data_IF_663235849238
#
_entry.id   IF_663235849238
#
_cell.length_a   1.000
_cell.length_b   1.000
_cell.length_c   1.000
_cell.angle_alpha   90.00
_cell.angle_beta   90.00
_cell.angle_gamma   90.00
#
_symmetry.space_group_name_H-M   'P 1'
#
loop_
_entity.id
_entity.type
_entity.pdbx_description
1 polymer ?
#
# COMPACT_ATOMS: atom_id res chain seq x y z
N UNK A 1 -8.38 22.96 15.52
CA UNK A 1 -7.81 22.37 14.46
C UNK A 1 -6.56 23.14 13.78
N UNK A 2 -6.64 24.44 13.61
CA UNK A 2 -5.47 25.29 12.66
C UNK A 2 -4.30 25.22 12.89
N UNK A 3 -4.69 25.39 14.73
CA UNK A 3 -2.93 25.29 15.43
C UNK A 3 -2.22 23.97 14.91
N UNK A 4 -3.56 22.93 15.56
CA UNK A 4 -2.82 21.17 15.63
C UNK A 4 -2.13 21.09 14.03
N UNK A 5 -2.32 21.70 12.91
CA UNK A 5 -1.89 21.64 11.41
C UNK A 5 -0.53 22.18 11.26
N UNK A 6 -0.73 23.44 11.43
CA UNK A 6 0.48 24.14 11.31
C UNK A 6 1.84 23.79 12.57
N UNK A 7 1.51 23.49 13.44
CA UNK A 7 1.68 22.68 14.36
C UNK A 7 2.90 21.27 14.06
N UNK A 8 1.81 20.58 13.14
CA UNK A 8 2.23 19.29 12.64
C UNK A 8 3.21 19.55 11.78
N UNK A 9 3.15 20.53 10.85
CA UNK A 9 3.74 20.70 9.62
C UNK A 9 5.06 21.31 10.12
N UNK A 10 5.06 22.19 10.99
CA UNK A 10 6.66 22.94 11.44
C UNK A 10 7.31 22.05 12.46
N UNK A 11 6.97 20.88 13.12
CA UNK A 11 7.64 19.80 13.64
C UNK A 11 8.14 18.98 12.16
N UNK A 12 7.57 18.50 11.34
CA UNK A 12 8.07 17.55 10.01
C UNK A 12 9.25 18.59 9.62
N UNK A 13 8.96 19.89 9.46
CA UNK A 13 10.22 20.99 8.66
C UNK A 13 11.10 20.38 9.83
N UNK A 14 11.18 20.45 10.92
CA UNK A 14 12.25 21.04 11.74
C UNK A 14 12.67 19.33 11.84
N UNK A 15 12.33 18.13 11.08
CA UNK A 15 12.53 16.48 11.94
C UNK A 15 12.67 16.40 13.00
N UNK A 16 11.47 16.86 14.20
CA UNK A 16 11.78 16.29 15.36
C UNK A 16 11.31 15.56 15.87
N UNK A 17 12.18 14.28 16.00
CA UNK A 17 11.79 12.87 16.10
C UNK A 17 10.69 12.33 17.48
N UNK A 18 10.77 12.94 18.19
CA UNK A 18 10.21 13.26 19.82
C UNK A 18 8.53 13.74 19.66
N UNK A 19 8.54 14.11 18.26
CA UNK A 19 6.96 14.44 18.09
C UNK A 19 6.05 13.07 17.26
N UNK A 20 7.17 12.16 16.63
CA UNK A 20 6.54 10.86 16.26
C UNK A 20 4.99 10.46 17.30
N UNK A 21 5.24 10.37 18.27
CA UNK A 21 4.13 9.85 19.20
C UNK A 21 2.77 11.31 18.98
N UNK A 22 3.15 12.15 19.56
CA UNK A 22 2.31 13.35 19.27
C UNK A 22 1.19 13.40 17.98
N UNK A 23 2.24 13.16 16.87
CA UNK A 23 1.62 13.06 15.73
C UNK A 23 0.51 11.72 14.94
N UNK A 24 0.84 10.67 15.43
CA UNK A 24 -0.08 9.48 15.95
C UNK A 24 -0.91 9.88 16.62
N UNK A 25 -0.83 10.51 17.75
CA UNK A 25 -2.14 10.49 18.73
C UNK A 25 -3.29 11.70 17.60
N UNK A 26 -2.61 12.41 17.35
CA UNK A 26 -3.66 13.60 16.44
C UNK A 26 -4.26 12.68 15.33
N UNK A 27 -3.90 11.95 14.73
CA UNK A 27 -4.18 10.62 13.76
C UNK A 27 -5.33 10.19 14.67
N UNK A 28 -5.11 9.11 15.73
CA UNK A 28 -6.36 8.49 16.36
C UNK A 28 -7.56 9.86 16.65
N UNK A 29 -7.15 10.40 17.26
CA UNK A 29 -7.75 11.90 17.22
C UNK A 29 -8.70 12.06 16.36
N UNK A 30 -8.55 12.60 15.50
CA UNK A 30 -9.09 12.50 14.23
C UNK A 30 -9.99 11.72 13.64
N UNK A 31 -9.75 10.93 13.77
CA UNK A 31 -10.68 9.28 13.29
C UNK A 31 -10.51 9.15 11.86
N UNK A 32 -9.97 9.85 11.18
CA UNK A 32 -10.33 10.13 9.59
C UNK A 32 -11.66 10.83 9.30
N UNK A 33 -12.18 11.85 10.08
CA UNK A 33 -13.10 12.59 9.74
C UNK A 33 -12.53 13.87 8.99
N UNK A 34 -11.50 14.68 9.20
CA UNK A 34 -11.02 15.36 8.26
C UNK A 34 -9.62 14.85 7.74
N UNK A 35 -10.19 15.41 6.49
CA UNK A 35 -8.60 15.09 5.55
C UNK A 35 -7.24 15.87 5.36
N UNK A 36 -7.77 17.55 6.37
CA UNK A 36 -6.52 18.12 6.19
C UNK A 36 -5.71 17.73 7.56
N UNK A 37 -6.41 17.33 8.80
CA UNK A 37 -6.19 16.81 9.89
C UNK A 37 -5.12 15.35 9.94
N UNK A 38 -5.51 14.52 8.67
CA UNK A 38 -4.86 13.29 8.64
C UNK A 38 -3.72 13.56 7.89
N UNK A 39 -3.54 14.52 6.74
CA UNK A 39 -2.89 15.19 5.97
C UNK A 39 -1.54 15.81 6.60
N UNK A 40 -1.78 16.50 7.85
CA UNK A 40 -0.67 17.42 8.53
C UNK A 40 0.38 15.96 9.04
N UNK A 41 -0.13 15.48 9.99
CA UNK A 41 1.01 14.20 10.55
C UNK A 41 1.40 13.48 9.69
N UNK A 42 0.47 13.03 8.72
CA UNK A 42 1.11 12.03 7.51
C UNK A 42 2.27 12.58 6.67
N UNK A 43 2.32 14.04 6.58
CA UNK A 43 3.20 14.83 5.86
C UNK A 43 4.69 15.11 6.68
N UNK A 44 4.61 15.34 7.95
CA UNK A 44 5.43 15.37 9.12
C UNK A 44 6.23 13.97 9.36
N UNK A 45 5.55 13.40 9.44
CA UNK A 45 5.80 11.72 9.87
C UNK A 45 6.88 11.29 8.89
N UNK A 46 6.41 11.87 7.61
CA UNK A 46 7.44 11.26 6.02
C UNK A 46 8.32 12.05 6.04
N UNK A 47 8.28 13.51 6.27
CA UNK A 47 9.54 14.40 6.51
C UNK A 47 10.72 14.04 7.49
N UNK A 48 10.27 13.61 8.45
CA UNK A 48 10.95 13.05 10.16
C UNK A 48 11.37 11.51 9.17
N UNK A 49 10.82 10.84 8.59
CA UNK A 49 11.77 10.19 7.89
C UNK A 49 12.00 8.96 8.75
N UNK A 50 11.59 8.52 9.62
CA UNK A 50 11.60 6.69 10.50
C UNK A 50 10.78 6.29 9.70
N UNK A 51 11.29 5.22 9.50
CA UNK A 51 10.49 3.75 8.91
C UNK A 51 10.04 3.02 10.13
N UNK A 52 10.92 2.57 10.91
CA UNK A 52 10.47 1.38 11.82
C UNK A 52 9.46 1.65 12.95
N UNK A 53 8.91 2.84 13.13
CA UNK A 53 7.54 2.94 14.30
C UNK A 53 6.63 3.11 13.34
N UNK A 54 6.38 3.77 12.32
CA UNK A 54 5.16 3.64 11.28
C UNK A 54 5.05 2.37 10.35
N UNK A 55 6.03 1.06 10.29
CA UNK A 55 5.98 -0.09 9.79
C UNK A 55 5.60 -0.70 10.93
N UNK A 56 5.63 -0.31 11.92
CA UNK A 56 5.27 -1.62 13.23
C UNK A 56 3.65 -1.35 13.35
N UNK A 57 2.70 -0.67 12.90
CA UNK A 57 1.51 0.30 12.76
C UNK A 57 0.83 -0.68 12.40
N UNK A 58 1.39 -2.30 11.58
CA UNK A 58 0.64 -2.83 10.37
C UNK A 58 -0.17 -3.69 11.06
N UNK A 59 0.02 -3.87 12.66
CA UNK A 59 -0.52 -5.02 13.34
C UNK A 59 -1.53 -4.64 14.09
N UNK A 60 -1.64 -2.70 14.13
CA UNK A 60 -2.39 -2.06 15.54
C UNK A 60 -3.56 -1.86 15.50
N UNK A 61 -4.44 -1.88 16.50
CA UNK A 61 -5.95 -2.16 16.20
C UNK A 61 -6.45 -0.94 15.90
N UNK A 62 -5.82 0.56 15.73
CA UNK A 62 -6.29 1.23 14.78
C UNK A 62 -6.50 1.82 13.74
N UNK A 63 -7.45 1.67 12.92
CA UNK A 63 -7.86 1.48 11.75
C UNK A 63 -6.96 2.89 11.11
N UNK A 64 -7.44 4.33 11.87
CA UNK A 64 -6.88 5.15 11.00
C UNK A 64 -5.25 5.20 11.45
N UNK A 65 -4.83 4.49 12.06
CA UNK A 65 -3.15 4.41 12.17
C UNK A 65 -2.49 3.38 11.11
N UNK A 66 -3.30 2.76 10.93
CA UNK A 66 -2.65 1.57 9.72
C UNK A 66 -2.93 2.55 8.41
N UNK A 67 -4.04 2.89 7.98
CA UNK A 67 -3.90 4.01 6.58
C UNK A 67 -2.96 4.87 7.20
N UNK A 68 -2.55 5.72 8.17
CA UNK A 68 -1.78 6.61 7.66
C UNK A 68 -0.72 6.28 7.83
N UNK A 69 0.18 4.76 8.25
CA UNK A 69 1.51 3.97 8.09
C UNK A 69 1.66 4.15 6.93
N UNK A 70 0.78 3.60 5.86
CA UNK A 70 0.75 2.91 4.57
C UNK A 70 1.22 4.53 3.39
N UNK A 71 0.41 5.25 3.99
CA UNK A 71 0.31 6.89 2.92
C UNK A 71 2.22 7.11 3.41
N UNK A 72 2.03 7.33 5.03
CA UNK A 72 3.61 7.84 5.05
C UNK A 72 4.63 7.05 4.73
N UNK A 73 4.59 5.40 4.89
CA UNK A 73 5.12 4.65 3.79
C UNK A 73 5.76 4.54 2.05
N UNK A 74 4.36 4.80 1.58
CA UNK A 74 4.42 5.54 0.17
C UNK A 74 5.43 6.60 -0.27
N UNK A 75 4.90 7.66 0.76
CA UNK A 75 5.79 8.97 0.93
C UNK A 75 7.17 8.42 0.81
N UNK A 76 7.96 7.25 1.93
CA UNK A 76 9.45 7.71 2.15
C UNK A 76 9.79 6.32 1.10
N UNK A 77 9.03 5.57 -0.06
CA UNK A 77 8.86 4.37 -0.84
C UNK A 77 10.00 3.73 -0.16
N UNK A 78 9.39 2.87 0.83
CA UNK A 78 9.47 2.07 1.90
C UNK A 78 9.29 0.32 1.33
N UNK A 79 10.16 -0.14 1.60
CA UNK A 79 9.44 -1.75 0.87
C UNK A 79 8.77 -1.95 2.09
N UNK A 80 8.80 -2.01 3.80
CA UNK A 80 7.93 -1.88 4.79
C UNK A 80 6.65 -1.95 4.60
N UNK A 81 6.02 -1.12 3.12
CA UNK A 81 4.94 -1.13 2.87
C UNK A 81 3.81 -2.10 2.76
N UNK A 82 4.87 -3.36 1.97
CA UNK A 82 4.04 -4.52 1.92
C UNK A 82 3.67 -5.39 3.16
N UNK A 83 3.82 -5.43 4.21
CA UNK A 83 3.51 -5.59 5.44
C UNK A 83 1.87 -5.62 5.93
N UNK A 84 1.43 -4.37 5.11
CA UNK A 84 0.13 -3.84 4.80
C UNK A 84 -0.93 -5.21 3.80
N UNK A 85 -0.12 -5.50 3.09
CA UNK A 85 -0.70 -6.49 2.34
C UNK A 85 -1.38 -7.37 2.79
N UNK A 86 -1.26 -7.50 4.39
CA UNK A 86 -2.10 -8.97 4.56
C UNK A 86 -3.20 -8.44 5.97
N UNK A 87 -3.05 -6.70 5.58
CA UNK A 87 -4.46 -6.32 6.49
C UNK A 87 -6.02 -6.84 6.75
N UNK A 88 -6.18 -7.23 7.34
CA UNK A 88 -8.10 -7.36 7.88
C UNK A 88 -8.71 -6.63 6.99
N UNK A 89 -8.95 -5.25 6.32
CA UNK A 89 -9.06 -4.48 6.08
C UNK A 89 -8.87 -4.36 4.47
N UNK A 90 -9.86 -4.84 3.60
CA UNK A 90 -9.58 -5.17 2.18
C UNK A 90 -8.76 -3.49 1.40
N UNK A 91 -9.69 -2.23 2.23
CA UNK A 91 -9.24 -1.07 1.89
C UNK A 91 -8.05 -0.52 2.50
N UNK A 92 -7.17 -1.26 2.96
CA UNK A 92 -5.66 -1.07 3.42
C UNK A 92 -5.08 -2.17 2.69
N UNK A 93 -5.25 -2.59 2.29
CA UNK A 93 -4.79 -3.68 1.17
C UNK A 93 -4.55 -2.98 -0.09
N UNK A 94 -5.73 -2.71 -0.42
CA UNK A 94 -5.53 -1.66 -1.97
C UNK A 94 -4.73 -0.52 -1.90
N UNK A 95 -4.91 -0.06 -0.87
CA UNK A 95 -4.03 1.52 -0.56
C UNK A 95 -2.46 0.86 -0.80
N UNK A 96 -2.20 0.08 -0.07
CA UNK A 96 -0.86 -0.62 -0.06
C UNK A 96 -0.59 -1.39 -1.12
N UNK A 97 -1.47 -1.51 -2.13
CA UNK A 97 -1.09 -2.20 -3.53
C UNK A 97 -1.25 -0.92 -4.12
N UNK A 98 -1.31 0.21 -3.98
CA UNK A 98 -0.99 1.29 -4.70
C UNK A 98 -0.04 1.83 -4.27
N UNK A 99 0.21 2.16 -3.19
CA UNK A 99 1.51 2.60 -2.85
C UNK A 99 2.85 1.85 -3.50
N UNK A 100 2.15 0.62 -3.77
CA UNK A 100 3.34 -0.39 -4.44
C UNK A 100 3.59 -0.15 -6.08
N UNK A 101 2.63 -0.48 -6.35
CA UNK A 101 2.50 -0.14 -7.73
C UNK A 101 2.60 0.84 -8.50
N UNK A 102 1.66 1.94 -8.08
CA UNK A 102 1.70 3.32 -8.52
C UNK A 102 2.67 4.29 -9.19
N UNK A 103 3.26 5.32 -9.48
CA UNK A 103 3.37 6.36 -9.17
C UNK A 103 5.04 6.17 -9.34
N UNK A 104 5.99 6.39 -8.19
CA UNK A 104 7.28 5.41 -8.38
C UNK A 104 7.08 4.40 -7.70
N UNK A 105 6.77 3.39 -8.56
CA UNK A 105 6.97 1.94 -7.74
C UNK A 105 7.87 1.59 -6.86
N UNK A 106 7.35 0.84 -5.79
CA UNK A 106 8.48 0.13 -4.76
C UNK A 106 8.88 -1.63 -4.92
N UNK A 107 9.70 -1.32 -6.04
CA UNK A 107 10.54 -2.63 -6.57
C UNK A 107 10.77 -3.93 -5.75
N UNK A 108 10.92 -3.49 -4.61
CA UNK A 108 10.92 -4.36 -3.51
C UNK A 108 10.08 -5.61 -3.26
N UNK A 109 8.94 -4.53 -3.30
CA UNK A 109 7.67 -4.80 -2.57
C UNK A 109 6.45 -5.35 -3.52
N UNK A 110 7.10 -5.34 -5.01
CA UNK A 110 6.33 -5.60 -6.12
C UNK A 110 6.18 -7.22 -5.78
N UNK A 111 6.79 -8.22 -5.71
CA UNK A 111 6.87 -10.04 -5.14
C UNK A 111 5.39 -10.10 -4.43
N UNK A 112 5.18 -9.55 -3.45
CA UNK A 112 4.76 -9.59 -2.34
C UNK A 112 3.30 -9.32 -2.92
N UNK A 113 2.94 -8.11 -3.73
CA UNK A 113 1.94 -7.63 -4.56
C UNK A 113 1.40 -8.48 -5.28
N UNK A 114 2.47 -9.10 -6.32
CA UNK A 114 2.18 -10.34 -7.16
C UNK A 114 1.50 -11.36 -6.87
N UNK A 115 1.68 -11.73 -5.39
CA UNK A 115 1.48 -12.94 -4.68
C UNK A 115 0.08 -13.07 -4.24
N UNK A 116 -0.52 -11.60 -3.84
CA UNK A 116 -1.71 -11.50 -4.26
C UNK A 116 -3.04 -12.47 -4.92
N UNK A 117 -2.16 -12.68 -6.35
CA UNK A 117 -3.17 -13.21 -7.77
C UNK A 117 -3.89 -14.84 -6.75
N UNK A 118 -2.76 -15.36 -5.86
CA UNK A 118 -2.76 -16.91 -5.59
C UNK A 118 -3.77 -16.61 -4.29
N UNK A 119 -4.38 -15.77 -4.23
CA UNK A 119 -5.24 -15.47 -3.10
C UNK A 119 -6.71 -15.49 -3.03
N UNK A 120 -7.64 -16.10 -3.22
CA UNK A 120 -9.24 -16.09 -3.67
C UNK A 120 -10.00 -14.97 -2.81
N UNK A 121 -9.35 -14.77 -1.35
CA UNK A 121 -10.37 -13.87 -0.61
C UNK A 121 -10.72 -12.45 -0.90
N UNK A 122 -9.43 -11.85 -2.03
CA UNK A 122 -9.79 -10.54 -2.11
C UNK A 122 -10.46 -10.35 -3.42
N UNK A 123 -11.39 -9.03 -3.07
CA UNK A 123 -11.83 -9.17 -4.51
C UNK A 123 -12.24 -7.38 -5.15
N UNK A 124 -11.43 -7.16 -4.68
CA UNK A 124 -11.21 -5.65 -5.36
C UNK A 124 -10.75 -5.93 -6.57
N UNK A 125 -11.45 -5.05 -7.56
CA UNK A 125 -10.46 -5.46 -8.81
C UNK A 125 -9.51 -4.20 -8.78
N UNK A 126 -9.42 -2.84 -8.20
CA UNK A 126 -8.16 -2.01 -8.07
C UNK A 126 -6.97 -2.71 -7.80
N UNK A 127 -6.95 -3.68 -6.49
CA UNK A 127 -6.25 -4.56 -5.86
C UNK A 127 -5.73 -5.29 -6.81
N UNK A 128 -6.55 -6.07 -7.63
CA UNK A 128 -6.05 -7.13 -8.34
C UNK A 128 -5.33 -6.85 -9.92
N UNK A 129 -6.11 -5.96 -10.71
CA UNK A 129 -5.42 -5.17 -11.52
C UNK A 129 -3.96 -4.89 -10.76
N UNK A 130 -3.75 -4.51 -10.11
CA UNK A 130 -2.13 -3.94 -9.39
C UNK A 130 -1.27 -5.28 -9.29
N UNK A 131 -1.86 -6.41 -8.59
CA UNK A 131 -1.13 -7.46 -8.53
C UNK A 131 -1.17 -8.26 -10.14
N UNK A 132 -1.68 -8.19 -11.34
CA UNK A 132 -2.02 -8.60 -12.45
C UNK A 132 -0.41 -7.73 -13.11
N UNK A 133 -0.60 -6.70 -12.74
CA UNK A 133 0.42 -5.47 -13.19
C UNK A 133 1.62 -5.87 -12.86
N UNK A 134 2.12 -6.20 -11.30
CA UNK A 134 3.11 -6.42 -10.68
C UNK A 134 3.75 -7.52 -11.10
N UNK A 135 2.85 -8.50 -11.48
CA UNK A 135 3.52 -9.76 -11.85
C UNK A 135 4.05 -10.24 -13.54
N UNK A 136 3.54 -8.97 -14.53
CA UNK A 136 4.02 -8.54 -15.21
C UNK A 136 5.08 -8.21 -15.59
N UNK A 137 5.36 -7.14 -14.44
CA UNK A 137 6.92 -6.51 -14.23
C UNK A 137 7.77 -7.11 -13.72
N UNK A 138 7.41 -7.74 -13.09
CA UNK A 138 8.30 -9.06 -12.61
C UNK A 138 8.85 -10.08 -13.80
N UNK A 139 8.18 -10.39 -14.12
CA UNK A 139 8.03 -11.26 -15.48
C UNK A 139 8.59 -12.54 -15.27
N UNK A 140 8.99 -12.99 -14.38
CA UNK A 140 9.38 -14.69 -14.19
C UNK A 140 8.09 -15.93 -14.32
N UNK A 141 8.73 -17.03 -14.34
CA UNK A 141 8.23 -18.18 -14.90
C UNK A 141 7.38 -17.99 -12.93
N UNK A 142 7.42 -17.79 -12.21
CA UNK A 142 6.32 -18.34 -11.28
C UNK A 142 5.50 -17.44 -11.12
N UNK A 143 5.42 -16.25 -11.69
CA UNK A 143 4.21 -15.28 -12.17
C UNK A 143 3.33 -15.18 -13.06
N UNK A 144 4.45 -16.02 -14.28
CA UNK A 144 3.55 -16.21 -15.29
C UNK A 144 2.51 -17.51 -14.66
N UNK A 145 2.70 -18.42 -14.13
CA UNK A 145 1.93 -19.92 -13.81
C UNK A 145 0.88 -19.04 -12.72
N UNK A 146 1.05 -17.72 -11.73
CA UNK A 146 0.12 -17.38 -11.20
C UNK A 146 -0.95 -16.83 -12.04
N UNK A 147 -0.48 -16.05 -12.93
CA UNK A 147 -1.28 -15.52 -13.81
C UNK A 147 -2.37 -16.55 -15.02
N UNK A 148 -1.52 -17.69 -15.41
CA UNK A 148 -2.12 -18.58 -15.75
C UNK A 148 -3.16 -19.44 -14.85
N UNK A 149 -2.93 -19.71 -13.52
CA UNK A 149 -3.80 -20.07 -12.78
C UNK A 149 -4.99 -19.25 -12.28
N UNK A 150 -4.90 -18.01 -12.11
CA UNK A 150 -5.80 -16.36 -12.02
C UNK A 150 -6.88 -16.61 -13.30
N UNK A 151 -6.20 -16.69 -14.30
CA UNK A 151 -6.95 -16.30 -15.63
C UNK A 151 -7.85 -17.82 -15.62
N UNK A 152 -7.80 -18.57 -14.90
CA UNK A 152 -8.18 -19.99 -15.44
C UNK A 152 -9.64 -20.11 -14.03
N UNK A 153 -9.34 -19.62 -13.36
CA UNK A 153 -10.19 -19.60 -12.16
C UNK A 153 -11.51 -18.76 -11.85
N UNK A 154 -12.49 -19.33 -11.97
CA UNK A 154 -13.72 -19.14 -11.74
C UNK A 154 -14.44 -17.99 -10.72
N UNK A 155 -13.92 -17.83 -9.74
CA UNK A 155 -13.56 -17.10 -8.48
C UNK A 155 -13.47 -15.77 -8.78
N UNK A 156 -12.99 -15.50 -9.81
CA UNK A 156 -12.81 -14.14 -10.54
C UNK A 156 -13.66 -13.73 -11.08
N UNK A 157 -13.76 -12.50 -11.50
CA UNK A 157 -14.27 -11.63 -12.71
C UNK A 157 -13.97 -12.11 -14.00
N UNK A 158 -15.02 -12.51 -15.09
CA UNK A 158 -14.34 -12.60 -16.24
C UNK A 158 -13.33 -11.50 -17.03
N UNK A 159 -13.95 -10.06 -16.50
CA UNK A 159 -13.10 -9.13 -16.67
C UNK A 159 -11.74 -9.25 -16.33
N UNK A 160 -11.71 -9.54 -15.01
CA UNK A 160 -10.09 -9.56 -14.58
C UNK A 160 -9.42 -11.00 -15.01
N UNK A 161 -9.90 -11.91 -15.41
CA UNK A 161 -9.37 -13.13 -16.50
C UNK A 161 -8.79 -12.98 -17.65
N UNK A 162 -9.79 -12.00 -18.20
CA UNK A 162 -9.26 -11.58 -19.66
C UNK A 162 -8.76 -10.76 -19.49
N UNK A 163 -8.06 -9.72 -18.34
CA UNK A 163 -7.06 -8.70 -18.12
C UNK A 163 -5.55 -9.97 -18.43
N UNK A 164 -5.89 -10.69 -17.12
CA UNK A 164 -4.81 -11.48 -17.21
C UNK A 164 -4.21 -12.24 -18.45
N UNK A 165 -5.47 -12.88 -19.37
CA UNK A 165 -4.83 -13.53 -20.70
C UNK A 165 -4.25 -12.63 -21.37
N UNK A 166 -4.67 -11.02 -21.38
CA UNK A 166 -4.36 -9.99 -22.19
C UNK A 166 -2.76 -10.01 -21.99
N UNK A 167 -2.47 -9.77 -20.31
CA UNK A 167 -1.02 -9.47 -20.17
C UNK A 167 -0.39 -10.71 -20.77
N UNK A 168 -0.97 -11.60 -20.41
CA UNK A 168 0.21 -13.30 -20.94
C UNK A 168 0.37 -13.18 -22.29
N UNK A 169 -0.60 -12.50 -23.02
CA UNK A 169 -0.39 -12.14 -24.45
C UNK A 169 0.86 -11.02 -24.77
N UNK A 170 1.03 -10.02 -24.08
CA UNK A 170 1.94 -9.45 -24.40
C UNK A 170 3.48 -9.60 -23.67
N UNK A 171 3.52 -10.79 -22.72
CA UNK A 171 4.45 -10.98 -21.99
C UNK A 171 6.07 -11.32 -22.97
N UNK A 172 7.00 -10.25 -22.75
CA UNK A 172 7.83 -9.69 -23.63
C UNK A 172 9.15 -10.98 -23.51
N UNK A 173 9.08 -11.91 -22.47
CA UNK A 173 10.06 -12.43 -22.30
C UNK A 173 10.05 -13.55 -21.43
N UNK A 174 9.36 -14.40 -22.05
CA UNK A 174 9.01 -16.29 -22.12
C UNK A 174 10.53 -16.89 -21.58
N UNK A 175 11.37 -16.99 -20.74
CA UNK A 175 12.31 -17.44 -20.17
C UNK A 175 11.77 -19.35 -20.50
#
# INVERSE_FOLDING_TARGET
>A
DRVKFYAAQALGRIKHEAAIQPLLDMIVANADEDVYLRHAPVLALSRIGKTEPISALADNNNRSLRIAAVLVLRRLQSPEVAKFLKDKDEYIVTEAARAINDDWSIEEALPALAGLLTQEQYKSEPLLRRSINAALRLGGDTEMRNLISFAKNPAFSSVLRGEALATLGTWESPS
#
